data_IF_704921197041
#
_entry.id   IF_704921197041
#
_cell.length_a   1.000
_cell.length_b   1.000
_cell.length_c   1.000
_cell.angle_alpha   90.00
_cell.angle_beta   90.00
_cell.angle_gamma   90.00
#
_symmetry.space_group_name_H-M   'P 1'
#
loop_
_entity.id
_entity.type
_entity.pdbx_description
1 polymer ?
#
# COMPACT_ATOMS: atom_id res chain seq x y z
N UNK A 1 -79.96 13.09 -19.40
CA UNK A 1 -79.05 13.40 -18.39
C UNK A 1 -78.20 12.18 -18.16
N UNK A 2 -76.90 12.44 -18.90
CA UNK A 2 -75.97 11.44 -19.62
C UNK A 2 -74.53 11.66 -18.34
N UNK A 3 -74.26 10.57 -17.70
CA UNK A 3 -73.20 10.40 -16.73
C UNK A 3 -72.01 10.62 -17.58
N UNK A 4 -71.38 11.65 -17.28
CA UNK A 4 -69.61 10.98 -17.92
C UNK A 4 -68.85 10.52 -16.55
N UNK A 5 -68.65 9.31 -17.07
CA UNK A 5 -67.53 8.88 -15.63
C UNK A 5 -66.03 9.08 -16.55
N UNK A 6 -65.52 9.80 -15.69
CA UNK A 6 -64.04 10.41 -16.32
C UNK A 6 -62.87 9.57 -15.25
N UNK A 7 -61.89 8.76 -15.98
CA UNK A 7 -61.16 7.58 -15.46
C UNK A 7 -60.17 8.44 -15.52
N UNK A 8 -59.52 8.70 -14.02
CA UNK A 8 -58.27 9.45 -14.08
C UNK A 8 -57.56 8.65 -13.63
N UNK A 9 -56.94 8.34 -15.02
CA UNK A 9 -56.04 6.84 -14.83
C UNK A 9 -54.09 7.58 -13.92
N UNK A 10 -54.09 7.07 -13.01
CA UNK A 10 -52.65 7.59 -11.85
C UNK A 10 -51.69 6.71 -12.35
N UNK A 11 -50.94 6.93 -13.12
CA UNK A 11 -49.61 6.48 -13.35
C UNK A 11 -48.56 7.06 -12.20
N UNK A 12 -48.35 5.89 -11.47
CA UNK A 12 -47.21 5.99 -10.88
C UNK A 12 -45.59 5.28 -11.39
N UNK A 13 -45.74 6.64 -11.31
CA UNK A 13 -44.20 6.75 -12.29
C UNK A 13 -42.96 5.72 -11.12
N UNK A 14 -42.67 4.85 -11.31
CA UNK A 14 -41.67 3.62 -10.39
C UNK A 14 -40.19 4.49 -10.69
N UNK A 15 -40.07 5.66 -10.03
CA UNK A 15 -38.63 6.34 -9.98
C UNK A 15 -37.61 4.68 -9.24
N UNK A 16 -37.14 3.69 -9.67
CA UNK A 16 -36.31 2.94 -9.41
C UNK A 16 -34.78 4.04 -9.45
N UNK A 17 -34.74 4.54 -7.39
CA UNK A 17 -33.30 4.90 -7.18
C UNK A 17 -32.63 3.74 -7.12
N UNK A 18 -31.68 3.58 -8.13
CA UNK A 18 -30.34 3.13 -7.99
C UNK A 18 -29.35 3.67 -7.16
N UNK A 19 -29.59 3.32 -5.80
CA UNK A 19 -28.51 3.51 -4.94
C UNK A 19 -27.20 2.79 -5.40
N UNK A 20 -26.40 3.16 -6.04
CA UNK A 20 -25.00 3.14 -6.32
C UNK A 20 -24.49 2.21 -5.05
N UNK A 21 -24.28 1.37 -4.45
CA UNK A 21 -23.39 1.13 -3.21
C UNK A 21 -22.06 1.30 -3.67
N UNK A 22 -21.72 2.70 -2.62
CA UNK A 22 -20.29 2.71 -3.00
C UNK A 22 -19.16 1.65 -2.56
N UNK A 23 -18.75 0.83 -3.25
CA UNK A 23 -17.95 0.05 -3.02
C UNK A 23 -16.69 0.44 -1.56
N UNK A 24 -16.69 0.15 -0.71
CA UNK A 24 -16.09 0.56 0.27
C UNK A 24 -15.03 0.04 0.18
N UNK A 25 -14.00 1.32 0.20
CA UNK A 25 -12.18 1.05 0.52
C UNK A 25 -11.66 -0.16 1.58
N UNK A 26 -11.62 -1.25 1.74
CA UNK A 26 -10.91 -1.71 3.21
C UNK A 26 -9.11 -1.14 2.87
N UNK A 27 -9.07 -0.53 3.76
CA UNK A 27 -7.76 -0.32 4.25
C UNK A 27 -6.87 -0.39 5.32
N UNK A 28 -5.77 -1.26 5.16
CA UNK A 28 -5.30 -2.24 6.23
C UNK A 28 -3.81 -1.06 6.47
N UNK A 29 -3.43 -1.23 7.93
CA UNK A 29 -2.40 -0.83 8.24
C UNK A 29 -1.41 -1.75 8.03
N UNK A 30 -0.35 -1.45 7.14
CA UNK A 30 1.43 -2.47 6.65
C UNK A 30 2.34 -1.76 7.35
N UNK A 31 2.15 -1.10 8.64
CA UNK A 31 3.60 -0.44 8.86
C UNK A 31 4.48 -1.72 9.79
N UNK A 32 3.59 -2.51 10.58
CA UNK A 32 4.46 -3.05 11.39
C UNK A 32 5.12 -4.19 10.74
N UNK A 33 5.85 -5.22 11.26
CA UNK A 33 6.88 -6.82 10.47
C UNK A 33 7.37 -6.47 9.77
N UNK A 34 7.86 -5.20 9.54
CA UNK A 34 8.97 -5.40 8.17
C UNK A 34 10.52 -5.93 9.17
N UNK A 35 11.24 -6.37 8.12
CA UNK A 35 12.44 -7.01 8.56
C UNK A 35 13.41 -5.96 7.43
N UNK A 36 14.46 -5.93 8.68
CA UNK A 36 15.08 -4.95 7.76
C UNK A 36 17.08 -5.29 7.68
N UNK A 37 17.52 -5.46 6.36
CA UNK A 37 19.01 -5.18 6.61
C UNK A 37 19.87 -4.11 6.21
N UNK A 38 21.30 -3.98 6.55
CA UNK A 38 21.92 -3.23 5.84
C UNK A 38 22.86 -3.85 5.36
N UNK A 39 23.15 -2.75 4.74
CA UNK A 39 24.33 -3.37 3.29
C UNK A 39 23.90 -4.29 2.17
N UNK A 40 24.15 -4.21 1.03
CA UNK A 40 23.93 -5.18 -0.27
C UNK A 40 24.17 -6.32 0.15
N UNK A 41 22.68 -6.73 -0.49
CA UNK A 41 21.95 -8.36 -0.48
C UNK A 41 21.82 -9.12 -1.63
N UNK A 42 22.95 -9.90 -2.21
CA UNK A 42 22.57 -10.30 -3.71
C UNK A 42 21.69 -10.94 -3.68
N UNK A 43 20.49 -11.15 -3.92
CA UNK A 43 19.46 -12.34 -3.88
C UNK A 43 17.97 -11.86 -3.06
N UNK A 44 18.66 -10.66 -2.99
CA UNK A 44 17.31 -10.03 -1.12
C UNK A 44 16.01 -10.03 -2.02
N UNK A 45 15.78 -10.16 -3.36
CA UNK A 45 14.30 -9.93 -4.06
C UNK A 45 14.12 -11.25 -3.79
N UNK A 46 14.14 -12.10 -3.78
CA UNK A 46 14.00 -13.88 -4.02
C UNK A 46 13.04 -14.07 -2.54
N UNK A 47 11.94 -14.76 -3.07
CA UNK A 47 10.95 -14.77 -2.25
C UNK A 47 11.42 -15.57 -1.31
N UNK A 48 12.60 -16.77 -1.25
CA UNK A 48 12.91 -18.05 -0.94
C UNK A 48 14.38 -17.05 -0.31
N UNK A 49 14.51 -15.59 -0.16
CA UNK A 49 15.23 -15.39 0.41
C UNK A 49 15.86 -15.65 2.25
N UNK A 50 16.98 -16.40 2.64
CA UNK A 50 16.87 -16.22 4.20
C UNK A 50 16.89 -15.14 4.99
N UNK A 51 16.22 -14.46 5.57
CA UNK A 51 15.85 -13.35 6.27
C UNK A 51 15.48 -13.75 7.69
N UNK A 52 16.07 -14.85 8.41
CA UNK A 52 15.72 -14.75 9.55
C UNK A 52 16.40 -13.94 10.47
N UNK A 53 17.81 -13.77 10.36
CA UNK A 53 18.73 -12.98 11.01
C UNK A 53 18.48 -11.53 10.86
N UNK A 54 17.13 -11.14 10.33
CA UNK A 54 17.08 -9.47 9.70
C UNK A 54 16.06 -8.79 10.71
N UNK A 55 16.95 -7.44 11.36
CA UNK A 55 15.71 -6.57 12.40
C UNK A 55 14.47 -7.10 12.27
N UNK A 56 13.83 -7.17 12.73
CA UNK A 56 12.14 -6.46 12.55
C UNK A 56 11.89 -5.14 12.94
N UNK A 57 11.18 -4.62 12.50
CA UNK A 57 10.68 -3.19 12.41
C UNK A 57 9.49 -2.88 12.47
N UNK A 58 8.93 -1.62 12.69
CA UNK A 58 7.77 -0.86 12.58
C UNK A 58 8.33 0.09 11.64
N UNK A 59 7.33 -0.07 10.60
CA UNK A 59 7.60 1.92 9.85
C UNK A 59 6.61 2.69 10.02
N UNK A 60 7.09 4.10 10.02
CA UNK A 60 9.02 4.44 9.68
C UNK A 60 9.54 4.14 10.54
N UNK A 61 10.87 3.73 9.98
CA UNK A 61 12.25 3.56 10.63
C UNK A 61 13.40 3.83 9.98
N UNK A 62 13.90 4.67 10.36
CA UNK A 62 15.23 4.76 9.82
C UNK A 62 16.54 3.94 10.36
N UNK A 63 17.04 3.61 9.53
CA UNK A 63 18.44 2.59 9.79
C UNK A 63 19.56 3.22 10.60
N UNK A 64 19.66 4.66 10.28
CA UNK A 64 20.59 5.29 10.87
C UNK A 64 19.90 6.58 12.00
N UNK A 65 18.82 5.71 12.71
CA UNK A 65 18.23 6.84 13.37
C UNK A 65 19.33 7.47 14.64
N UNK A 66 20.45 6.63 15.09
CA UNK A 66 21.20 6.86 16.10
C UNK A 66 22.25 8.20 15.90
N UNK A 67 22.49 7.64 14.64
CA UNK A 67 23.69 8.56 13.75
C UNK A 67 23.19 9.81 13.17
N UNK A 68 22.00 10.04 13.12
CA UNK A 68 21.48 11.17 12.56
C UNK A 68 21.50 12.20 13.91
N UNK A 69 21.36 11.89 15.12
CA UNK A 69 21.40 12.75 16.48
C UNK A 69 22.84 13.17 16.81
N UNK A 70 23.91 12.20 16.32
CA UNK A 70 25.59 11.76 16.97
C UNK A 70 26.53 12.80 15.82
N UNK A 71 26.18 12.38 14.64
CA UNK A 71 27.02 13.01 13.35
C UNK A 71 26.52 14.74 12.87
N UNK A 72 28.00 15.04 11.65
CA UNK A 72 26.84 15.74 10.65
C UNK A 72 26.34 14.93 9.43
N UNK A 73 25.79 15.67 8.87
CA UNK A 73 25.19 15.07 7.54
C UNK A 73 26.75 14.60 6.49
N UNK A 74 27.51 14.91 6.54
CA UNK A 74 28.46 14.61 5.88
C UNK A 74 29.02 13.46 6.37
N UNK A 75 28.79 12.88 7.26
CA UNK A 75 28.91 11.56 8.08
C UNK A 75 28.34 10.96 8.37
N UNK A 76 26.78 11.00 7.78
CA UNK A 76 25.78 9.99 7.98
C UNK A 76 26.35 8.83 6.82
N UNK A 77 26.30 7.66 7.05
CA UNK A 77 25.93 6.40 6.81
C UNK A 77 25.14 6.52 5.03
N UNK A 78 26.23 6.43 4.01
CA UNK A 78 25.56 6.05 3.01
C UNK A 78 25.43 4.76 2.36
N UNK A 79 24.44 3.71 2.19
CA UNK A 79 24.03 2.04 2.27
C UNK A 79 23.22 2.17 1.43
N UNK A 80 23.09 0.83 0.88
CA UNK A 80 22.02 0.06 0.38
C UNK A 80 21.31 -0.58 1.77
N UNK A 81 20.08 -0.02 1.73
CA UNK A 81 18.95 -0.97 3.10
C UNK A 81 17.65 -1.38 2.46
N UNK A 82 17.70 -2.70 2.71
CA UNK A 82 16.77 -3.66 2.24
C UNK A 82 15.45 -3.61 3.28
N UNK A 83 14.74 -3.29 3.04
CA UNK A 83 13.00 -3.37 4.19
C UNK A 83 12.43 -4.36 2.67
N UNK A 84 12.10 -5.68 3.92
CA UNK A 84 11.06 -6.46 3.13
C UNK A 84 10.00 -7.26 4.27
N UNK A 85 8.77 -7.82 3.90
CA UNK A 85 7.58 -7.81 4.66
C UNK A 85 6.97 -9.06 3.90
N UNK A 86 6.88 -10.26 4.86
CA UNK A 86 6.03 -11.16 4.64
C UNK A 86 4.41 -10.87 4.93
N UNK A 87 3.68 -11.07 4.06
CA UNK A 87 2.11 -10.33 4.34
C UNK A 87 1.18 -11.84 3.49
N UNK A 88 -0.22 -12.12 4.17
CA UNK A 88 -1.09 -12.56 3.11
C UNK A 88 -2.16 -11.46 2.71
N UNK A 89 -2.65 -11.87 1.80
CA UNK A 89 -4.12 -11.53 1.72
C UNK A 89 -5.11 -11.57 2.39
N UNK A 90 -6.10 -10.98 2.96
CA UNK A 90 -7.82 -11.65 3.27
C UNK A 90 -8.04 -12.76 2.30
N UNK A 91 -9.18 -13.69 2.22
CA UNK A 91 -9.50 -14.31 1.49
C UNK A 91 -10.26 -13.72 0.89
N UNK A 92 -11.48 -12.90 1.14
CA UNK A 92 -12.02 -12.00 0.64
C UNK A 92 -11.79 -11.06 -0.67
N UNK A 93 -10.56 -11.40 -1.29
CA UNK A 93 -9.63 -9.90 -2.50
C UNK A 93 -9.84 -10.76 -3.23
N UNK A 94 -10.09 -12.50 -3.66
CA UNK A 94 -9.84 -12.71 -5.14
C UNK A 94 -10.76 -11.94 -6.40
N UNK A 95 -11.29 -10.89 -6.25
CA UNK A 95 -11.40 -10.33 -7.36
C UNK A 95 -12.13 -8.62 -6.93
N UNK A 96 -10.96 -8.39 -5.83
CA UNK A 96 -10.38 -6.80 -5.53
C UNK A 96 -9.36 -6.47 -6.47
N UNK A 97 -9.08 -5.17 -6.73
CA UNK A 97 -7.87 -4.80 -6.70
C UNK A 97 -6.69 -4.20 -5.65
N UNK A 98 -5.67 -4.63 -5.14
CA UNK A 98 -5.41 -4.22 -4.04
C UNK A 98 -4.05 -3.27 -4.61
N UNK A 99 -4.12 -2.52 -3.86
CA UNK A 99 -2.76 -1.35 -4.05
C UNK A 99 -1.89 -1.58 -2.61
N UNK A 100 -0.66 -1.51 -2.67
CA UNK A 100 0.24 -1.15 -1.74
C UNK A 100 0.44 0.49 -1.70
N UNK A 101 0.29 1.57 -0.79
CA UNK A 101 0.33 2.63 -0.61
C UNK A 101 1.67 2.88 0.10
N UNK A 102 3.01 3.95 -0.37
CA UNK A 102 4.11 4.15 0.49
C UNK A 102 3.62 5.78 0.81
N UNK A 103 2.90 5.87 2.00
CA UNK A 103 2.69 7.41 2.06
C UNK A 103 4.39 8.30 2.16
N UNK A 104 5.75 7.78 2.37
CA UNK A 104 6.78 8.36 2.00
C UNK A 104 7.98 7.44 1.90
N UNK A 105 8.38 7.87 0.68
CA UNK A 105 9.82 6.84 0.45
C UNK A 105 10.90 7.66 0.55
N UNK A 106 12.15 8.37 0.69
CA UNK A 106 13.06 8.67 1.16
C UNK A 106 14.40 8.77 0.27
N UNK A 107 14.72 8.88 -0.68
CA UNK A 107 15.85 9.12 -1.47
C UNK A 107 15.41 8.13 -2.96
N UNK A 108 16.32 7.22 -3.42
CA UNK A 108 15.93 6.29 -4.57
C UNK A 108 15.59 4.87 -3.64
N UNK A 109 14.45 3.94 -4.36
CA UNK A 109 14.05 2.83 -3.73
C UNK A 109 13.69 1.95 -5.18
N UNK A 110 14.14 1.00 -5.25
CA UNK A 110 13.48 0.03 -5.70
C UNK A 110 12.51 -1.44 -5.32
N UNK A 111 11.55 -1.75 -5.61
CA UNK A 111 10.20 -2.26 -5.35
C UNK A 111 10.25 -3.62 -6.05
N UNK A 112 10.23 -4.76 -5.16
CA UNK A 112 10.15 -5.91 -6.16
C UNK A 112 8.66 -6.43 -5.22
N UNK A 113 7.75 -7.51 -6.02
CA UNK A 113 7.09 -8.14 -5.10
C UNK A 113 7.19 -9.56 -6.14
N UNK A 114 7.27 -10.88 -5.28
CA UNK A 114 7.01 -12.23 -5.41
C UNK A 114 8.38 -12.55 -6.02
N UNK A 115 9.52 -11.74 -6.29
CA UNK A 115 10.57 -12.05 -7.36
C UNK A 115 10.70 -11.00 -8.47
N UNK A 116 9.83 -10.27 -8.74
CA UNK A 116 9.09 -9.83 -9.47
C UNK A 116 9.66 -7.99 -9.21
N UNK A 117 10.34 -7.84 -9.98
CA UNK A 117 10.54 -6.11 -10.13
C UNK A 117 9.70 -5.05 -10.14
N UNK A 118 8.95 -4.23 -9.69
CA UNK A 118 7.61 -3.56 -10.10
C UNK A 118 8.47 -2.21 -10.63
N UNK A 119 9.19 -1.67 -9.84
CA UNK A 119 9.69 0.09 -10.35
C UNK A 119 10.55 0.46 -9.49
N UNK A 120 10.72 1.90 -9.37
CA UNK A 120 12.10 2.16 -9.30
C UNK A 120 11.54 3.67 -8.77
N UNK A 121 11.56 4.00 -7.91
CA UNK A 121 11.20 5.72 -7.20
C UNK A 121 12.10 6.34 -6.73
N UNK A 122 12.58 7.80 -7.47
CA UNK A 122 13.75 8.42 -7.55
C UNK A 122 13.18 10.13 -6.88
N UNK A 123 13.74 10.56 -6.05
CA UNK A 123 13.78 12.59 -5.19
C UNK A 123 12.67 12.32 -4.71
N UNK A 124 13.45 12.66 -3.67
CA UNK A 124 12.69 13.28 -1.96
C UNK A 124 11.78 12.24 -0.97
N UNK A 125 10.86 13.09 -0.48
CA UNK A 125 10.31 12.46 0.19
C UNK A 125 8.41 12.31 -0.25
N UNK A 126 8.32 11.27 -1.10
CA UNK A 126 6.96 11.44 -1.71
C UNK A 126 6.04 10.08 -1.86
N UNK A 127 4.75 10.38 -1.76
CA UNK A 127 3.97 9.16 -2.00
C UNK A 127 3.83 8.18 -2.92
N UNK A 128 4.37 6.79 -3.27
CA UNK A 128 4.23 5.63 -3.85
C UNK A 128 2.79 5.12 -3.70
N UNK A 129 2.15 4.90 -4.90
CA UNK A 129 1.45 3.81 -5.03
C UNK A 129 0.93 3.14 -6.01
#
# INVERSE_FOLDING_TARGET
MKHLFSIFLLTFLWTSLHASASESRDKYNFNSGWLLSVGDKSGAEKINYADADWKEVTLPYAFNENEAFRLSIEQLTDTIVWYRKHFRLPANNHQKKVFIEFEGVRQGADFYINDKYIGFHENGVMAVG
#
